data_IF_549969336032
#
_entry.id   IF_549969336032
#
_cell.length_a   1.000
_cell.length_b   1.000
_cell.length_c   1.000
_cell.angle_alpha   90.00
_cell.angle_beta   90.00
_cell.angle_gamma   90.00
#
_symmetry.space_group_name_H-M   'P 1'
#
loop_
_entity.id
_entity.type
_entity.pdbx_description
1 polymer ?
#
# COMPACT_ATOMS: atom_id res chain seq x y z
N UNK A 1 47.25 20.78 -42.81
CA UNK A 1 46.32 22.14 -43.48
C UNK A 1 44.94 20.67 -43.01
N UNK A 2 44.81 19.88 -44.15
CA UNK A 2 43.83 19.33 -44.23
C UNK A 2 43.71 18.34 -42.91
N UNK A 3 45.14 17.75 -42.49
CA UNK A 3 45.09 16.88 -41.13
C UNK A 3 44.88 17.59 -40.21
N UNK A 4 45.14 18.58 -39.59
CA UNK A 4 44.81 19.55 -38.60
C UNK A 4 43.39 19.64 -38.37
N UNK A 5 43.14 19.82 -39.46
CA UNK A 5 40.99 19.22 -39.58
C UNK A 5 40.32 18.18 -39.33
N UNK A 6 41.27 17.47 -39.86
CA UNK A 6 40.39 16.10 -39.48
C UNK A 6 40.57 15.69 -37.83
N UNK A 7 41.81 16.38 -37.64
CA UNK A 7 41.78 15.88 -35.88
C UNK A 7 40.81 17.11 -34.97
N UNK A 8 40.57 17.57 -35.62
CA UNK A 8 39.68 19.09 -34.84
C UNK A 8 38.05 18.52 -35.01
N UNK A 9 37.96 17.40 -36.13
CA UNK A 9 36.49 16.84 -36.13
C UNK A 9 36.37 15.32 -35.49
N UNK A 10 37.08 14.97 -35.89
CA UNK A 10 37.46 13.59 -34.80
C UNK A 10 37.12 13.74 -33.37
N UNK A 11 38.20 14.91 -33.15
CA UNK A 11 38.09 15.48 -31.52
C UNK A 11 36.71 16.16 -31.52
N UNK A 12 36.06 16.85 -31.74
CA UNK A 12 34.69 17.02 -31.87
C UNK A 12 33.68 15.81 -31.58
N UNK A 13 33.85 14.98 -32.61
CA UNK A 13 32.95 13.83 -32.40
C UNK A 13 33.02 12.70 -31.34
N UNK A 14 34.01 12.76 -31.06
CA UNK A 14 34.52 12.16 -29.65
C UNK A 14 34.18 12.76 -28.38
N UNK A 15 33.74 14.27 -28.41
CA UNK A 15 33.58 15.16 -27.77
C UNK A 15 31.59 14.91 -27.81
N UNK A 16 30.87 15.04 -28.59
CA UNK A 16 29.70 14.59 -28.79
C UNK A 16 29.34 13.17 -28.30
N UNK A 17 29.93 12.13 -28.90
CA UNK A 17 30.15 10.76 -27.97
C UNK A 17 30.01 10.64 -26.97
N UNK A 18 30.85 11.32 -26.21
CA UNK A 18 31.33 11.05 -24.81
C UNK A 18 29.94 11.99 -24.14
N UNK A 19 29.77 12.85 -24.43
CA UNK A 19 28.31 14.06 -23.86
C UNK A 19 26.84 13.38 -24.17
N UNK A 20 26.72 12.36 -24.94
CA UNK A 20 25.51 11.85 -25.44
C UNK A 20 25.74 10.18 -24.81
N UNK A 21 26.59 9.86 -24.32
CA UNK A 21 27.08 8.37 -23.51
C UNK A 21 26.34 9.10 -21.89
N UNK A 22 26.77 10.45 -21.62
CA UNK A 22 26.87 10.32 -20.41
C UNK A 22 25.27 10.99 -20.19
N UNK A 23 24.87 12.12 -21.05
CA UNK A 23 23.04 12.27 -21.47
C UNK A 23 23.03 10.74 -20.96
N UNK A 24 22.64 9.90 -21.87
CA UNK A 24 21.95 8.40 -21.56
C UNK A 24 22.09 7.50 -20.05
N UNK A 25 23.05 7.80 -19.71
CA UNK A 25 23.55 7.14 -18.17
C UNK A 25 22.58 8.16 -17.26
N UNK A 26 22.80 9.69 -17.54
CA UNK A 26 22.26 10.50 -16.26
C UNK A 26 20.74 9.95 -16.42
N UNK A 27 20.25 10.13 -17.70
CA UNK A 27 18.77 10.31 -18.51
C UNK A 27 18.26 8.84 -17.65
N UNK A 28 18.88 7.55 -17.87
CA UNK A 28 18.37 6.27 -17.45
C UNK A 28 18.72 6.07 -15.82
N UNK A 29 19.58 6.76 -15.18
CA UNK A 29 19.57 6.78 -13.78
C UNK A 29 18.60 7.65 -13.19
N UNK A 30 17.92 8.58 -13.87
CA UNK A 30 16.83 9.76 -13.40
C UNK A 30 15.59 9.01 -13.60
N UNK A 31 15.80 8.43 -14.32
CA UNK A 31 14.22 8.04 -15.20
C UNK A 31 14.07 6.35 -13.94
N UNK A 32 14.85 5.87 -13.35
CA UNK A 32 14.81 4.65 -12.59
C UNK A 32 14.54 5.39 -11.29
N UNK A 33 15.66 6.40 -10.91
CA UNK A 33 14.88 7.25 -9.80
C UNK A 33 13.09 7.73 -9.44
N UNK A 34 12.77 7.96 -10.64
CA UNK A 34 11.63 8.52 -10.72
C UNK A 34 10.46 7.63 -10.78
N UNK A 35 10.72 6.55 -11.58
CA UNK A 35 9.73 5.12 -11.51
C UNK A 35 9.73 4.97 -9.97
N UNK A 36 10.58 4.44 -9.68
CA UNK A 36 10.87 4.25 -8.03
C UNK A 36 10.05 5.26 -7.07
N UNK A 37 10.01 6.63 -6.75
CA UNK A 37 9.40 7.85 -6.67
C UNK A 37 7.71 7.80 -6.70
N UNK A 38 7.43 6.96 -7.87
CA UNK A 38 6.33 6.84 -8.15
C UNK A 38 5.65 5.72 -7.92
N UNK A 39 6.45 4.96 -7.93
CA UNK A 39 5.95 3.53 -7.22
C UNK A 39 5.69 3.79 -5.79
N UNK A 40 6.23 4.65 -5.26
CA UNK A 40 6.28 4.59 -3.69
C UNK A 40 5.15 5.20 -3.46
N UNK A 41 5.03 6.57 -4.04
CA UNK A 41 3.81 7.67 -3.69
C UNK A 41 2.17 6.54 -3.69
N UNK A 42 2.43 5.79 -5.22
CA UNK A 42 1.09 5.37 -5.21
C UNK A 42 1.20 3.74 -3.99
N UNK A 43 1.87 3.47 -3.35
CA UNK A 43 2.46 2.02 -3.05
C UNK A 43 1.72 2.55 -1.08
N UNK A 44 2.07 3.80 -0.51
CA UNK A 44 1.96 4.63 -0.01
C UNK A 44 0.18 5.21 0.10
N UNK A 45 -0.23 5.57 -0.83
CA UNK A 45 -1.85 5.58 -1.17
C UNK A 45 -2.46 4.93 -1.33
N UNK A 46 -2.01 3.51 -0.81
CA UNK A 46 -2.69 2.03 -1.23
C UNK A 46 -2.59 1.69 0.30
N UNK A 47 -1.78 2.28 0.58
CA UNK A 47 -1.81 1.73 2.47
C UNK A 47 -0.78 0.68 2.48
N UNK A 48 0.34 1.09 1.83
CA UNK A 48 1.67 -0.88 1.80
C UNK A 48 2.09 0.06 2.99
N UNK A 49 2.04 -1.47 3.94
CA UNK A 49 3.17 -1.31 5.19
C UNK A 49 4.47 -1.29 4.82
N UNK A 50 4.97 -2.56 4.49
CA UNK A 50 6.16 -2.59 3.84
C UNK A 50 6.80 -2.30 2.49
N UNK A 51 6.90 -1.16 2.66
CA UNK A 51 7.41 -0.75 0.76
C UNK A 51 8.74 -1.80 0.92
N UNK A 52 9.52 -2.23 1.44
CA UNK A 52 10.50 -2.68 0.64
C UNK A 52 9.93 -3.83 -0.17
N UNK A 53 8.64 -4.41 -0.23
CA UNK A 53 8.31 -5.26 -0.95
C UNK A 53 7.88 -4.73 -2.34
N UNK A 54 8.34 -3.44 -3.04
CA UNK A 54 8.31 -2.72 -4.30
C UNK A 54 9.96 -3.49 -4.80
N UNK A 55 10.21 -3.73 -4.53
CA UNK A 55 11.71 -4.56 -4.48
C UNK A 55 11.66 -5.92 -5.21
N UNK A 56 9.75 -6.35 -5.24
CA UNK A 56 9.70 -7.68 -5.43
C UNK A 56 9.22 -7.19 -7.08
N UNK A 57 8.77 -6.26 -7.51
CA UNK A 57 8.49 -5.98 -8.79
C UNK A 57 9.35 -5.30 -9.67
N UNK A 58 9.24 -6.03 -11.12
CA UNK A 58 10.66 -5.58 -11.93
C UNK A 58 10.51 -4.37 -12.77
N UNK A 59 11.55 -3.68 -12.48
CA UNK A 59 11.10 -1.86 -12.67
C UNK A 59 11.38 -1.36 -13.82
N UNK A 60 12.02 -2.87 -15.10
CA UNK A 60 12.11 -3.01 -16.22
C UNK A 60 10.86 -2.78 -16.95
N UNK A 61 9.75 -3.44 -16.51
CA UNK A 61 8.83 -3.09 -17.37
C UNK A 61 7.85 -1.96 -17.56
N UNK A 62 8.13 -0.67 -16.24
CA UNK A 62 7.75 0.26 -15.97
C UNK A 62 8.17 1.42 -17.02
N UNK A 63 6.95 1.96 -17.62
CA UNK A 63 7.41 3.19 -18.45
C UNK A 63 6.57 4.13 -18.11
N UNK A 64 7.48 5.58 -18.09
CA UNK A 64 7.00 6.63 -17.40
C UNK A 64 6.29 7.18 -18.63
N UNK A 65 5.29 8.27 -18.37
CA UNK A 65 4.46 8.42 -19.89
C UNK A 65 4.95 10.46 -20.09
N UNK A 66 4.26 11.30 -20.26
CA UNK A 66 4.56 12.55 -20.69
C UNK A 66 4.35 13.44 -19.63
N UNK A 67 3.72 12.94 -18.43
CA UNK A 67 4.07 13.75 -17.35
C UNK A 67 4.86 13.28 -16.03
N UNK A 68 5.41 12.39 -16.47
CA UNK A 68 6.44 11.98 -15.28
C UNK A 68 5.95 10.54 -14.56
N UNK A 69 4.40 10.59 -14.92
CA UNK A 69 3.96 9.18 -14.17
C UNK A 69 3.99 7.85 -14.92
N UNK A 70 4.19 6.45 -13.72
CA UNK A 70 4.52 5.84 -14.25
C UNK A 70 3.07 4.78 -14.62
N UNK A 71 3.02 4.73 -16.10
CA UNK A 71 1.75 4.33 -16.58
C UNK A 71 0.89 2.90 -16.27
N UNK A 72 0.23 3.05 -15.46
CA UNK A 72 -0.89 2.01 -14.88
C UNK A 72 -0.15 1.67 -13.29
N UNK A 73 0.95 2.26 -13.05
CA UNK A 73 0.89 2.53 -11.43
C UNK A 73 -0.09 1.65 -10.81
N UNK A 74 -1.18 2.55 -10.40
CA UNK A 74 -2.54 1.92 -9.44
C UNK A 74 -3.17 0.51 -9.92
N UNK A 75 -3.08 0.13 -10.95
CA UNK A 75 -3.50 -1.03 -11.55
C UNK A 75 -2.23 -1.96 -10.89
N UNK A 76 -0.84 -2.08 -11.10
CA UNK A 76 0.46 -2.77 -10.51
C UNK A 76 0.18 -3.02 -9.35
N UNK A 77 -0.08 -1.55 -8.11
CA UNK A 77 -0.43 -1.39 -6.92
C UNK A 77 -1.71 -2.25 -6.05
N UNK A 78 -2.28 -2.42 -7.08
CA UNK A 78 -3.87 -3.31 -7.07
C UNK A 78 -3.73 -4.59 -7.00
N UNK A 79 -2.94 -5.08 -7.90
CA UNK A 79 -2.43 -6.51 -8.63
C UNK A 79 -1.32 -7.07 -7.48
N UNK A 80 -0.42 -6.14 -7.03
CA UNK A 80 0.27 -6.43 -5.85
C UNK A 80 -0.42 -6.59 -4.71
N UNK A 81 -1.39 -5.89 -3.89
CA UNK A 81 -2.55 -6.00 -3.22
C UNK A 81 -3.34 -7.51 -3.29
N UNK A 82 -3.69 -7.95 -4.30
CA UNK A 82 -4.74 -8.99 -4.51
C UNK A 82 -3.35 -10.31 -4.23
N UNK A 83 -2.08 -10.10 -5.13
CA UNK A 83 -0.99 -11.16 -4.70
C UNK A 83 -0.57 -11.84 -3.32
N UNK A 84 -0.20 -10.63 -2.88
CA UNK A 84 0.33 -10.38 -2.00
C UNK A 84 -0.25 -9.01 -0.90
N UNK A 85 -1.26 -9.83 0.04
CA UNK A 85 -2.01 -9.07 0.66
C UNK A 85 -1.66 -8.41 2.15
N UNK A 86 -0.51 -8.95 2.71
CA UNK A 86 0.28 -9.30 3.78
C UNK A 86 0.94 -7.76 3.53
N UNK A 87 1.69 -7.54 2.49
CA UNK A 87 2.41 -6.29 2.14
C UNK A 87 1.42 -4.79 2.59
N UNK A 88 0.27 -5.13 2.47
CA UNK A 88 -1.04 -4.05 2.64
C UNK A 88 -1.31 -3.69 3.43
N UNK A 89 -1.96 -2.68 4.72
CA UNK A 89 -2.15 -2.79 5.88
C UNK A 89 -3.95 -2.65 5.79
N UNK A 90 -4.37 -3.05 6.65
CA UNK A 90 -6.02 -3.48 6.59
C UNK A 90 -6.12 -4.55 5.97
N UNK A 91 -5.58 -5.77 6.15
CA UNK A 91 -6.72 -7.20 5.92
C UNK A 91 -7.87 -6.96 6.71
N UNK A 92 -9.07 -7.03 6.61
CA UNK A 92 -10.01 -7.01 7.27
C UNK A 92 -9.63 -8.38 8.20
N UNK A 93 -9.20 -8.05 9.21
CA UNK A 93 -9.17 -9.31 10.16
C UNK A 93 -10.29 -9.45 10.45
N UNK A 94 -10.51 -11.09 10.48
CA UNK A 94 -12.19 -11.88 10.83
C UNK A 94 -12.32 -11.79 12.06
N UNK A 95 -11.37 -10.84 12.98
CA UNK A 95 -10.87 -11.22 14.41
C UNK A 95 -11.41 -9.69 15.07
N UNK A 96 -12.49 -9.05 13.55
CA UNK A 96 -13.13 -8.10 14.89
C UNK A 96 -13.94 -8.04 15.59
N UNK A 97 -13.50 -7.36 17.01
CA UNK A 97 -13.91 -7.82 18.15
C UNK A 97 -14.88 -7.73 18.16
N UNK A 98 -16.56 -8.57 18.35
CA UNK A 98 -17.57 -8.53 18.15
C UNK A 98 -18.18 -7.63 19.47
N UNK A 99 -18.09 -6.25 19.57
CA UNK A 99 -18.85 -5.77 20.19
C UNK A 99 -19.33 -6.27 21.27
N UNK A 100 -19.13 -6.37 22.55
CA UNK A 100 -20.09 -7.13 23.58
C UNK A 100 -21.54 -6.44 23.76
N UNK A 101 -22.42 -7.18 23.11
CA UNK A 101 -24.12 -6.61 23.06
C UNK A 101 -24.09 -5.93 24.61
N UNK A 102 -24.88 -4.44 24.49
CA UNK A 102 -24.31 -3.10 25.42
C UNK A 102 -25.46 -3.82 26.82
N UNK A 103 -25.06 -3.93 27.86
CA UNK A 103 -25.63 -4.75 28.71
C UNK A 103 -27.26 -4.03 29.22
N UNK A 104 -28.03 -4.79 28.62
CA UNK A 104 -29.36 -3.97 28.74
C UNK A 104 -30.12 -4.40 30.19
N UNK A 105 -30.70 -3.23 30.63
CA UNK A 105 -31.26 -3.10 31.82
C UNK A 105 -32.28 -3.91 32.15
N UNK A 106 -32.50 -4.99 33.13
CA UNK A 106 -33.15 -5.70 33.53
C UNK A 106 -35.12 -5.54 33.50
N UNK A 107 -35.28 -6.10 32.31
CA UNK A 107 -36.30 -6.10 32.10
C UNK A 107 -37.66 -6.66 33.10
N UNK A 108 -38.52 -5.98 33.64
CA UNK A 108 -39.77 -6.41 34.41
C UNK A 108 -40.70 -8.02 33.56
N UNK A 109 -40.42 -9.05 33.70
CA UNK A 109 -40.85 -10.17 33.29
C UNK A 109 -42.54 -10.48 34.36
N UNK A 110 -43.13 -11.43 33.61
CA UNK A 110 -44.39 -12.05 34.09
C UNK A 110 -43.78 -13.42 34.93
N UNK A 111 -44.16 -13.88 35.97
CA UNK A 111 -43.65 -15.07 36.29
C UNK A 111 -44.33 -16.42 35.62
N UNK A 112 -44.89 -16.13 34.81
CA UNK A 112 -45.38 -17.16 33.72
C UNK A 112 -44.23 -17.17 32.58
N UNK A 113 -43.37 -16.69 32.78
CA UNK A 113 -42.27 -16.24 31.90
C UNK A 113 -41.12 -16.95 32.42
N UNK A 114 -40.91 -16.97 33.57
CA UNK A 114 -39.56 -17.29 33.72
C UNK A 114 -39.64 -19.46 34.65
N UNK A 115 -38.44 -19.68 33.79
CA UNK A 115 -38.21 -21.15 34.89
C UNK A 115 -38.70 -21.15 36.14
N UNK A 116 -38.65 -22.13 37.14
CA UNK A 116 -38.99 -22.54 38.55
C UNK A 116 -37.65 -21.56 38.49
N UNK A 117 -36.36 -22.48 38.61
CA UNK A 117 -35.01 -21.74 39.09
C UNK A 117 -34.47 -19.78 38.71
N UNK A 118 -35.00 -19.28 37.68
CA UNK A 118 -34.75 -17.93 37.76
C UNK A 118 -36.10 -17.53 38.23
N UNK A 119 -37.34 -18.03 38.74
CA UNK A 119 -38.40 -17.20 39.57
C UNK A 119 -37.62 -17.61 40.85
N UNK A 120 -37.08 -18.47 41.66
CA UNK A 120 -36.46 -18.44 42.72
C UNK A 120 -35.04 -17.39 43.16
N UNK A 121 -34.60 -17.23 42.29
CA UNK A 121 -33.38 -16.40 42.44
C UNK A 121 -34.01 -14.73 42.07
N UNK A 122 -34.98 -14.62 41.14
CA UNK A 122 -35.54 -13.32 41.32
C UNK A 122 -36.42 -12.87 42.22
N UNK A 123 -36.66 -13.68 43.14
CA UNK A 123 -37.56 -13.94 44.42
C UNK A 123 -36.50 -13.70 45.72
N UNK A 124 -35.69 -14.55 45.63
CA UNK A 124 -34.39 -13.89 46.90
C UNK A 124 -33.77 -12.60 46.36
N UNK A 125 -33.49 -12.08 45.09
CA UNK A 125 -32.74 -10.79 44.87
C UNK A 125 -34.24 -9.75 45.20
N UNK A 126 -35.30 -9.88 45.17
CA UNK A 126 -35.85 -8.97 45.64
C UNK A 126 -36.70 -8.81 47.13
N UNK A 127 -36.28 -10.23 47.87
CA UNK A 127 -36.52 -10.30 49.22
C UNK A 127 -35.01 -9.50 49.93
N UNK A 128 -33.48 -9.94 49.35
CA UNK A 128 -32.62 -9.18 49.54
C UNK A 128 -32.23 -7.67 49.54
N UNK A 129 -33.66 -6.57 48.67
CA UNK A 129 -33.02 -5.73 48.58
C UNK A 129 -34.28 -4.36 49.42
N UNK A 130 -34.98 -5.51 50.27
CA UNK A 130 -36.01 -5.00 51.38
C UNK A 130 -35.25 -4.80 52.41
#
# INVERSE_FOLDING_TARGET
>A
MTEEIDNDIENWQRRAELAEAALAETKSMATAKLIHAELKVEAIRAGMVDLDGLKLLDSSEFVLDRQGEVAGASGIVAGLKRAKPWLFGQGVSSSAAAHAPRPEAPRTRHANELSYDEWLTARAALLRRR
#
